data_IF_924842841081
#
_entry.id   IF_924842841081
#
_cell.length_a   1.000
_cell.length_b   1.000
_cell.length_c   1.000
_cell.angle_alpha   90.00
_cell.angle_beta   90.00
_cell.angle_gamma   90.00
#
_symmetry.space_group_name_H-M   'P 1'
#
loop_
_entity.id
_entity.type
_entity.pdbx_description
1 polymer ?
#
# COMPACT_ATOMS: atom_id res chain seq x y z
N UNK A 1 -55.76 -15.11 -14.12
CA UNK A 1 -55.11 -14.63 -12.76
C UNK A 1 -53.36 -13.96 -13.51
N UNK A 2 -53.53 -13.23 -13.09
CA UNK A 2 -51.81 -12.43 -13.57
C UNK A 2 -51.27 -12.66 -12.51
N UNK A 3 -49.97 -13.02 -12.59
CA UNK A 3 -48.86 -13.31 -11.64
C UNK A 3 -48.03 -12.27 -11.70
N UNK A 4 -48.59 -10.80 -10.97
CA UNK A 4 -47.44 -9.69 -11.27
C UNK A 4 -45.76 -10.19 -10.38
N UNK A 5 -45.07 -10.74 -11.32
CA UNK A 5 -43.46 -10.72 -10.74
C UNK A 5 -42.94 -8.98 -10.52
N UNK A 6 -43.42 -9.04 -9.08
CA UNK A 6 -42.21 -7.62 -8.78
C UNK A 6 -41.14 -8.31 -8.14
N UNK A 7 -40.33 -7.91 -9.09
CA UNK A 7 -38.80 -7.82 -9.42
C UNK A 7 -38.40 -6.34 -8.03
N UNK A 8 -37.80 -7.05 -7.55
CA UNK A 8 -37.23 -6.15 -6.19
C UNK A 8 -36.00 -5.47 -6.76
N UNK A 9 -35.59 -4.69 -7.68
CA UNK A 9 -34.67 -4.25 -7.44
C UNK A 9 -33.75 -2.98 -6.55
N UNK A 10 -33.15 -4.26 -6.00
CA UNK A 10 -31.97 -3.84 -4.91
C UNK A 10 -31.37 -2.59 -5.55
N UNK A 11 -30.34 -1.50 -5.10
CA UNK A 11 -29.91 -0.38 -5.28
C UNK A 11 -28.49 -0.94 -5.58
N UNK A 12 -28.01 -0.91 -6.26
CA UNK A 12 -26.36 -1.57 -6.79
C UNK A 12 -25.87 -0.41 -6.33
N UNK A 13 -25.34 -0.06 -5.03
CA UNK A 13 -24.53 0.54 -4.68
C UNK A 13 -23.22 1.13 -5.96
N UNK A 14 -22.62 2.28 -6.13
CA UNK A 14 -21.38 1.66 -7.33
C UNK A 14 -20.34 1.71 -6.22
N UNK A 15 -19.27 0.64 -7.37
CA UNK A 15 -17.65 0.25 -5.99
C UNK A 15 -17.54 2.18 -6.46
N UNK A 16 -16.80 2.03 -4.86
CA UNK A 16 -15.70 3.48 -4.54
C UNK A 16 -14.31 2.96 -5.43
N UNK A 17 -13.74 4.29 -5.54
CA UNK A 17 -12.26 4.38 -6.33
C UNK A 17 -11.29 3.28 -4.92
N UNK A 18 -11.45 3.34 -3.98
CA UNK A 18 -10.99 2.59 -2.90
C UNK A 18 -11.06 1.50 -3.24
N UNK A 19 -12.16 0.66 -3.54
CA UNK A 19 -12.49 -1.24 -3.34
C UNK A 19 -11.73 -1.36 -5.05
N UNK A 20 -12.17 -0.60 -6.02
CA UNK A 20 -11.23 -0.72 -7.07
C UNK A 20 -9.57 -1.00 -6.64
N UNK A 21 -8.96 -0.48 -6.61
CA UNK A 21 -7.66 -0.28 -6.10
C UNK A 21 -7.41 -1.53 -4.99
N UNK A 22 -8.27 -2.08 -4.48
CA UNK A 22 -8.15 -3.33 -3.49
C UNK A 22 -7.84 -2.65 -2.17
N UNK A 23 -8.51 -1.66 -1.95
CA UNK A 23 -7.37 -0.89 -1.17
C UNK A 23 -8.66 -0.72 0.15
N UNK A 24 -8.56 -0.99 1.51
CA UNK A 24 -9.70 -0.38 2.37
C UNK A 24 -9.85 1.12 2.86
N UNK A 25 -10.66 1.24 2.86
CA UNK A 25 -11.34 3.09 3.49
C UNK A 25 -10.61 3.76 2.27
N UNK A 26 -10.28 5.64 2.78
CA UNK A 26 -10.25 6.39 1.74
C UNK A 26 -9.04 6.15 1.29
N UNK A 27 -8.65 6.85 0.08
CA UNK A 27 -7.51 7.63 -0.28
C UNK A 27 -7.37 8.28 -0.16
N UNK A 28 -6.03 8.53 0.38
CA UNK A 28 -4.98 9.76 0.81
C UNK A 28 -4.37 10.33 -0.51
N UNK A 29 -3.74 11.83 -0.47
CA UNK A 29 -2.85 12.67 -1.45
C UNK A 29 -1.63 12.65 -0.12
N UNK A 30 -0.56 11.96 -1.07
CA UNK A 30 1.00 12.11 -0.98
C UNK A 30 1.61 12.76 -1.50
N UNK A 31 2.82 13.43 -1.50
CA UNK A 31 3.83 13.84 -2.50
C UNK A 31 4.50 13.29 -2.39
N UNK A 32 4.59 13.23 -3.66
CA UNK A 32 5.53 12.66 -4.71
C UNK A 32 7.39 12.78 -4.41
N UNK A 33 7.62 11.91 -4.72
CA UNK A 33 9.25 12.27 -3.87
C UNK A 33 9.92 12.84 -5.50
N UNK A 34 9.12 12.93 -6.68
CA UNK A 34 9.92 13.73 -7.99
C UNK A 34 10.05 15.01 -7.86
N UNK A 35 10.82 15.54 -8.43
CA UNK A 35 11.77 17.09 -8.62
C UNK A 35 10.64 17.42 -9.58
N UNK A 36 9.96 16.80 -10.63
CA UNK A 36 9.74 16.91 -11.64
C UNK A 36 8.42 17.63 -11.85
N UNK A 37 7.94 19.20 -12.59
CA UNK A 37 6.96 19.15 -12.28
C UNK A 37 5.84 18.36 -12.76
N UNK A 38 4.12 18.31 -12.45
CA UNK A 38 3.55 17.11 -12.87
C UNK A 38 2.88 17.66 -14.49
N UNK A 39 2.83 16.57 -14.44
CA UNK A 39 2.06 16.36 -16.31
C UNK A 39 0.60 16.68 -16.67
N UNK A 40 -0.56 16.51 -15.40
CA UNK A 40 -1.54 16.65 -14.90
C UNK A 40 -2.19 16.72 -13.92
N UNK A 41 -2.94 17.88 -13.71
CA UNK A 41 -3.81 18.75 -12.82
C UNK A 41 -4.85 18.38 -12.66
N UNK A 42 -5.45 17.51 -11.32
CA UNK A 42 -6.83 17.79 -11.60
C UNK A 42 -7.45 18.45 -10.72
N UNK A 43 -8.77 18.89 -11.70
CA UNK A 43 -9.86 20.42 -11.47
C UNK A 43 -11.05 19.66 -11.05
N UNK A 44 -11.72 20.68 -10.48
CA UNK A 44 -13.40 20.74 -10.48
C UNK A 44 -13.61 21.10 -11.53
N UNK A 45 -14.58 20.50 -12.19
CA UNK A 45 -15.54 21.14 -13.30
C UNK A 45 -17.07 21.13 -12.84
N UNK A 46 -17.40 22.19 -13.91
CA UNK A 46 -19.22 21.76 -13.82
C UNK A 46 -19.69 21.26 -14.77
N UNK A 47 -20.84 20.69 -14.15
CA UNK A 47 -21.54 19.43 -15.29
C UNK A 47 -22.77 20.45 -15.05
N UNK A 48 -23.71 20.56 -16.54
CA UNK A 48 -24.93 21.61 -16.65
C UNK A 48 -25.72 20.36 -16.42
N UNK A 49 -25.55 19.36 -16.53
CA UNK A 49 -27.27 18.51 -16.56
C UNK A 49 -27.68 18.01 -14.91
N UNK A 50 -26.68 18.17 -13.97
CA UNK A 50 -27.32 18.15 -12.48
C UNK A 50 -28.26 19.59 -11.88
N UNK A 51 -28.10 20.54 -12.84
CA UNK A 51 -28.81 21.59 -12.21
C UNK A 51 -30.47 21.76 -12.35
N UNK A 52 -30.58 20.63 -12.49
CA UNK A 52 -32.49 20.13 -12.47
C UNK A 52 -32.71 20.16 -10.72
N UNK A 53 -32.26 20.53 -10.10
CA UNK A 53 -32.72 19.99 -8.88
C UNK A 53 -32.82 21.33 -8.06
N UNK A 54 -34.20 21.81 -7.94
CA UNK A 54 -35.01 22.87 -7.22
C UNK A 54 -34.37 23.00 -6.52
N UNK A 55 -34.26 24.16 -5.80
CA UNK A 55 -33.27 24.56 -4.50
C UNK A 55 -32.29 24.17 -4.09
N UNK A 56 -31.36 23.09 -4.24
CA UNK A 56 -30.43 22.59 -3.70
C UNK A 56 -28.95 22.44 -3.37
N UNK A 57 -28.34 22.78 -2.86
CA UNK A 57 -26.97 22.91 -3.45
C UNK A 57 -26.58 21.81 -3.88
N UNK A 58 -25.22 21.51 -4.92
CA UNK A 58 -25.21 20.51 -5.49
C UNK A 58 -24.21 19.45 -4.67
N UNK A 59 -25.17 18.29 -4.81
CA UNK A 59 -25.23 17.21 -3.93
C UNK A 59 -23.41 16.00 -4.44
N UNK A 60 -23.29 16.91 -5.47
CA UNK A 60 -21.68 16.04 -6.32
C UNK A 60 -21.04 17.23 -6.71
N UNK A 61 -19.65 16.35 -6.52
CA UNK A 61 -18.70 17.56 -7.45
C UNK A 61 -17.94 16.58 -8.38
N UNK A 62 -18.12 17.00 -9.92
CA UNK A 62 -17.34 16.75 -10.63
C UNK A 62 -15.78 17.07 -11.02
N UNK A 63 -14.50 16.18 -11.28
CA UNK A 63 -13.45 16.69 -11.61
C UNK A 63 -12.86 15.86 -13.01
N UNK A 64 -12.35 16.85 -13.36
CA UNK A 64 -11.56 16.18 -14.62
C UNK A 64 -9.97 16.53 -14.62
N UNK A 65 -9.12 15.86 -15.69
CA UNK A 65 -7.44 16.01 -15.68
C UNK A 65 -7.49 16.65 -16.98
N UNK A 66 -6.29 17.95 -17.01
CA UNK A 66 -6.31 18.76 -17.59
C UNK A 66 -4.71 19.23 -18.27
N UNK A 67 -4.06 18.73 -19.29
CA UNK A 67 -2.77 18.86 -18.95
C UNK A 67 -1.79 19.83 -18.74
N UNK A 68 -0.70 20.37 -17.61
CA UNK A 68 -0.63 20.99 -17.11
C UNK A 68 0.44 21.58 -18.14
N UNK A 69 1.56 20.99 -19.40
CA UNK A 69 2.66 20.73 -20.06
C UNK A 69 2.23 19.70 -21.32
N UNK A 70 3.28 19.83 -22.02
CA UNK A 70 3.24 18.81 -23.58
C UNK A 70 3.54 17.29 -22.63
N UNK A 71 2.80 16.41 -23.20
CA UNK A 71 2.87 15.29 -22.30
C UNK A 71 3.68 15.05 -23.29
N UNK A 72 4.99 14.28 -23.11
CA UNK A 72 5.82 13.41 -23.45
C UNK A 72 6.96 12.49 -22.76
N UNK A 73 6.13 11.14 -22.68
CA UNK A 73 5.77 9.94 -21.24
C UNK A 73 6.00 8.84 -22.60
N UNK A 74 7.56 8.32 -21.84
CA UNK A 74 7.05 6.81 -22.64
C UNK A 74 6.75 5.96 -22.02
N UNK A 75 6.14 4.72 -22.79
CA UNK A 75 5.53 3.74 -22.45
C UNK A 75 5.99 2.79 -21.04
N UNK A 76 4.74 3.10 -20.27
CA UNK A 76 5.53 1.98 -19.04
C UNK A 76 6.03 3.38 -17.79
N UNK A 77 6.11 4.57 -18.23
CA UNK A 77 6.68 5.59 -17.27
C UNK A 77 5.06 6.36 -16.12
N UNK A 78 5.38 6.83 -15.42
CA UNK A 78 4.19 7.40 -14.58
C UNK A 78 3.93 8.85 -15.24
N UNK A 79 2.54 9.12 -14.38
CA UNK A 79 2.10 10.67 -15.27
C UNK A 79 2.06 11.55 -14.12
N UNK A 80 2.84 12.46 -13.53
CA UNK A 80 3.04 12.86 -12.34
C UNK A 80 1.50 13.82 -12.59
N UNK A 81 0.85 13.66 -11.36
CA UNK A 81 0.18 14.61 -11.12
C UNK A 81 -0.30 15.50 -10.19
N UNK A 82 -0.96 16.39 -10.13
CA UNK A 82 -0.84 17.59 -8.84
C UNK A 82 -3.02 17.98 -8.61
N UNK A 83 -2.87 18.58 -7.82
CA UNK A 83 -4.14 18.96 -7.35
C UNK A 83 -5.00 20.02 -7.23
N UNK A 84 -5.45 20.80 -8.19
CA UNK A 84 -5.78 22.28 -7.43
C UNK A 84 -6.90 22.14 -6.21
N UNK A 85 -6.91 23.53 -5.61
CA UNK A 85 -7.44 23.91 -4.85
C UNK A 85 -8.89 24.82 -5.63
N UNK A 86 -9.77 24.97 -4.71
CA UNK A 86 -11.28 24.97 -5.02
C UNK A 86 -11.18 26.76 -6.07
N UNK A 87 -10.01 27.40 -5.80
CA UNK A 87 -10.04 28.52 -6.67
C UNK A 87 -9.06 28.38 -7.93
N UNK A 88 -8.89 27.00 -8.17
CA UNK A 88 -8.31 26.77 -9.08
C UNK A 88 -6.69 26.96 -9.17
N UNK A 89 -6.09 26.94 -8.03
CA UNK A 89 -5.13 27.58 -7.91
C UNK A 89 -4.10 25.93 -7.76
N UNK A 90 -2.82 25.87 -8.05
CA UNK A 90 -2.23 24.06 -7.21
C UNK A 90 -0.83 24.78 -7.97
N UNK A 91 -0.32 24.09 -7.01
CA UNK A 91 1.58 23.32 -7.09
C UNK A 91 2.00 22.76 -7.85
N UNK A 92 2.68 23.31 -8.76
CA UNK A 92 3.62 21.98 -9.46
C UNK A 92 4.40 21.16 -8.92
N UNK A 93 3.74 20.59 -7.17
CA UNK A 93 4.56 19.50 -6.27
C UNK A 93 3.54 18.01 -6.86
N UNK A 94 4.22 17.13 -7.75
CA UNK A 94 3.26 16.42 -7.83
C UNK A 94 2.94 15.33 -6.51
N UNK A 95 1.98 14.74 -6.83
CA UNK A 95 1.16 13.75 -5.30
C UNK A 95 0.94 11.99 -6.46
N UNK A 96 0.48 11.26 -5.35
CA UNK A 96 -0.10 10.15 -4.96
C UNK A 96 -0.92 9.48 -4.55
N UNK A 97 -1.48 8.75 -4.77
CA UNK A 97 -2.75 8.31 -4.02
C UNK A 97 -1.84 7.07 -3.30
N UNK A 98 -1.85 7.49 -1.81
CA UNK A 98 -1.82 6.29 -0.37
C UNK A 98 -3.53 5.78 0.02
N UNK A 99 -3.19 4.23 0.65
CA UNK A 99 -4.26 3.57 0.69
C UNK A 99 -3.55 2.64 2.11
N UNK A 100 -4.35 2.58 2.56
CA UNK A 100 -3.85 1.28 3.69
C UNK A 100 -4.58 0.23 3.25
N UNK A 101 -3.49 -0.61 2.99
CA UNK A 101 -3.16 -2.37 2.42
C UNK A 101 -4.10 -2.45 4.05
N UNK A 102 -5.26 -3.95 4.44
CA UNK A 102 -5.28 -4.74 5.60
C UNK A 102 -3.88 -5.52 5.18
N UNK A 103 -3.49 -5.28 6.28
CA UNK A 103 -2.45 -5.88 6.62
C UNK A 103 -3.32 -7.45 7.10
N UNK A 104 -3.23 -8.79 6.35
CA UNK A 104 -3.98 -9.97 6.73
C UNK A 104 -3.22 -10.48 7.72
N UNK A 105 -3.02 -10.00 9.32
CA UNK A 105 -2.52 -10.13 10.61
C UNK A 105 -3.89 -10.06 11.10
N UNK A 106 -5.34 -9.26 11.18
CA UNK A 106 -6.25 -9.08 11.66
C UNK A 106 -7.09 -10.81 11.70
N UNK A 107 -6.48 -12.21 10.77
CA UNK A 107 -6.50 -13.11 11.50
C UNK A 107 -5.80 -13.71 12.55
N UNK A 108 -5.86 -12.57 13.81
CA UNK A 108 -5.92 -13.07 14.60
C UNK A 108 -6.86 -14.03 15.42
N UNK A 109 -7.64 -14.93 15.05
CA UNK A 109 -9.13 -15.68 15.22
C UNK A 109 -8.70 -16.14 16.30
N UNK A 110 -9.20 -15.72 17.72
CA UNK A 110 -9.30 -15.89 19.08
C UNK A 110 -8.83 -17.99 19.26
N UNK A 111 -9.00 -18.55 18.06
CA UNK A 111 -9.07 -19.86 17.59
C UNK A 111 -7.21 -20.24 17.70
N UNK A 112 -6.45 -18.98 17.43
CA UNK A 112 -4.86 -19.25 17.13
C UNK A 112 -4.32 -18.73 18.74
N UNK A 113 -5.01 -18.47 19.41
CA UNK A 113 -4.75 -18.10 21.06
C UNK A 113 -4.38 -19.63 21.66
N UNK A 114 -5.97 -19.88 21.61
CA UNK A 114 -5.99 -21.20 21.95
C UNK A 114 -4.90 -22.34 21.99
N UNK A 115 -4.69 -22.53 20.62
CA UNK A 115 -3.49 -23.32 20.22
C UNK A 115 -2.36 -23.01 20.89
N UNK A 116 -1.87 -21.90 20.94
CA UNK A 116 -1.06 -21.68 21.98
C UNK A 116 -0.28 -22.26 23.17
N UNK A 117 -1.82 -21.33 23.90
CA UNK A 117 -2.19 -21.85 25.21
C UNK A 117 -2.09 -23.10 25.61
N UNK A 118 -2.86 -24.15 24.67
CA UNK A 118 -3.22 -25.49 25.26
C UNK A 118 -1.80 -25.94 25.07
N UNK A 119 -0.27 -25.34 24.20
CA UNK A 119 0.84 -26.44 24.26
C UNK A 119 1.32 -25.98 25.43
N UNK A 120 1.10 -24.83 25.53
CA UNK A 120 2.21 -24.19 26.88
C UNK A 120 1.83 -24.90 28.30
N UNK A 121 0.68 -25.50 28.09
CA UNK A 121 0.14 -26.38 29.77
C UNK A 121 0.47 -27.97 29.73
N UNK A 122 1.05 -28.61 28.78
CA UNK A 122 1.50 -29.28 28.94
C UNK A 122 3.06 -29.95 29.01
N UNK A 123 3.94 -28.91 29.49
CA UNK A 123 5.31 -29.24 29.70
C UNK A 123 5.49 -28.71 31.12
N UNK A 124 5.23 -29.20 32.33
CA UNK A 124 5.49 -29.69 33.36
C UNK A 124 7.01 -29.46 33.54
N UNK A 125 8.35 -28.85 34.08
CA UNK A 125 9.41 -29.48 34.32
C UNK A 125 9.82 -30.80 35.33
N UNK A 126 10.23 -31.98 34.73
CA UNK A 126 10.60 -32.60 35.84
C UNK A 126 11.91 -32.22 36.20
N UNK A 127 12.24 -31.74 37.83
CA UNK A 127 13.50 -31.72 38.33
C UNK A 127 14.74 -32.51 37.87
N UNK A 128 15.73 -31.64 38.30
CA UNK A 128 17.17 -32.38 38.85
C UNK A 128 18.34 -32.56 37.20
N UNK A 129 19.67 -32.53 37.73
CA UNK A 129 20.46 -32.21 36.76
C UNK A 129 21.15 -33.68 36.45
N UNK A 130 21.00 -34.25 35.13
CA UNK A 130 21.85 -35.37 34.62
C UNK A 130 23.25 -34.87 33.49
N UNK A 131 24.18 -34.52 34.00
CA UNK A 131 25.80 -34.45 33.15
C UNK A 131 25.61 -35.68 32.47
N UNK A 132 25.73 -35.78 31.22
CA UNK A 132 26.48 -37.12 30.00
C UNK A 132 27.01 -35.99 28.95
N UNK A 133 28.50 -35.96 28.86
CA UNK A 133 28.84 -36.67 27.65
C UNK A 133 28.43 -36.14 26.15
N UNK A 134 29.55 -35.23 26.35
CA UNK A 134 29.14 -34.94 24.74
C UNK A 134 30.60 -35.91 24.17
N UNK A 135 30.34 -36.80 22.54
CA UNK A 135 31.38 -37.50 22.34
C UNK A 135 32.23 -36.96 21.79
N UNK A 136 34.21 -37.23 21.87
CA UNK A 136 35.12 -36.95 21.51
C UNK A 136 35.33 -37.15 20.42
N UNK A 137 34.54 -36.83 19.01
CA UNK A 137 34.93 -36.67 17.88
C UNK A 137 34.20 -35.70 16.89
N UNK A 138 34.06 -34.50 17.59
CA UNK A 138 33.63 -32.86 16.52
C UNK A 138 34.25 -31.80 17.35
N UNK A 139 35.58 -32.40 17.86
CA UNK A 139 36.94 -31.42 18.29
C UNK A 139 37.74 -31.50 16.84
N UNK A 140 37.07 -30.64 15.92
CA UNK A 140 38.36 -30.41 14.87
C UNK A 140 38.60 -28.78 14.98
N UNK A 141 38.88 -27.90 15.66
CA UNK A 141 39.56 -26.79 15.25
C UNK A 141 39.97 -26.46 14.13
N UNK A 142 39.73 -25.48 13.04
CA UNK A 142 40.03 -24.87 12.09
C UNK A 142 40.64 -23.42 12.65
N UNK A 143 41.57 -23.18 13.42
CA UNK A 143 42.68 -21.82 13.52
C UNK A 143 43.37 -21.62 12.33
N UNK A 144 43.89 -20.38 12.41
CA UNK A 144 44.83 -20.32 11.03
C UNK A 144 44.58 -20.55 9.63
N UNK A 145 45.67 -19.67 8.85
CA UNK A 145 46.23 -18.07 8.95
C UNK A 145 46.29 -17.45 7.55
N UNK A 146 46.66 -16.46 7.09
CA UNK A 146 47.66 -15.88 5.94
C UNK A 146 47.68 -16.49 5.01
N UNK A 147 47.63 -15.19 3.84
CA UNK A 147 48.55 -14.74 3.17
C UNK A 147 47.56 -12.73 2.57
N UNK A 148 47.78 -12.03 3.07
CA UNK A 148 48.98 -10.51 2.99
C UNK A 148 49.93 -10.84 1.99
N UNK A 149 49.70 -10.49 0.88
CA UNK A 149 50.75 -10.20 0.10
C UNK A 149 51.11 -9.09 0.23
N UNK A 150 51.75 -8.12 0.71
CA UNK A 150 52.34 -6.71 0.26
C UNK A 150 52.90 -6.30 -0.86
N UNK A 151 52.88 -4.99 -1.31
CA UNK A 151 53.62 -4.66 -1.91
C UNK A 151 54.56 -3.91 -1.44
N UNK A 152 56.23 -3.42 -1.89
CA UNK A 152 56.27 -2.30 -2.61
C UNK A 152 57.82 -2.42 -3.63
N UNK A 153 57.84 -1.41 -4.57
CA UNK A 153 58.80 -0.66 -4.97
C UNK A 153 59.84 -0.64 -6.34
N UNK A 154 59.83 -0.17 -6.88
CA UNK A 154 61.41 0.64 -7.67
C UNK A 154 61.97 0.14 -8.73
N UNK A 155 61.98 0.59 -9.73
CA UNK A 155 63.29 0.92 -11.04
C UNK A 155 62.84 0.11 -11.82
N UNK A 156 62.83 1.27 -13.65
CA UNK A 156 63.82 2.56 -13.86
C UNK A 156 63.29 3.50 -14.37
#
# INVERSE_FOLDING_TARGET
MDDTNSESSTPTIPPTVASILGVKGALRFRRHGASQKAHVVLRRVDVSEDSNIADGKPSVAYFSLFAQKRIEVKPGKEILLAVASEDGTFTDQAVIFEGDLSTSSDSNSEEEKEVEQQIMQDEAPPDSPSTHHVPPKMRRTWTKQLQQVSSPTIGE
#
